data_IF_820940170406
#
_entry.id   IF_820940170406
#
_cell.length_a   1.000
_cell.length_b   1.000
_cell.length_c   1.000
_cell.angle_alpha   90.00
_cell.angle_beta   90.00
_cell.angle_gamma   90.00
#
_symmetry.space_group_name_H-M   'P 1'
#
loop_
_entity.id
_entity.type
_entity.pdbx_description
1 polymer ?
#
# COMPACT_ATOMS: atom_id res chain seq x y z
N UNK A 1 21.36 14.73 35.75
CA UNK A 1 20.64 14.58 35.03
C UNK A 1 18.86 14.49 35.42
N UNK A 2 18.66 12.96 36.18
CA UNK A 2 17.22 12.94 36.14
C UNK A 2 16.80 13.98 36.89
N UNK A 3 17.31 14.39 38.03
CA UNK A 3 16.24 15.81 38.93
C UNK A 3 16.30 17.45 38.36
N UNK A 4 17.10 17.37 37.04
CA UNK A 4 16.51 18.59 35.98
C UNK A 4 15.14 18.78 35.34
N UNK A 5 15.07 17.37 35.11
CA UNK A 5 13.51 17.10 34.01
C UNK A 5 12.38 16.83 34.94
N UNK A 6 12.47 16.65 36.23
CA UNK A 6 11.54 16.37 36.88
C UNK A 6 11.02 17.76 37.59
N UNK A 7 12.01 18.96 37.51
CA UNK A 7 11.20 20.13 38.06
C UNK A 7 10.66 20.92 37.00
N UNK A 8 11.15 20.66 35.55
CA UNK A 8 10.43 21.64 34.41
C UNK A 8 8.95 20.63 34.27
N UNK A 9 9.12 19.82 34.68
CA UNK A 9 7.83 18.97 34.01
C UNK A 9 7.01 19.39 35.31
N UNK A 10 6.95 19.69 36.63
CA UNK A 10 6.34 20.44 37.64
C UNK A 10 5.86 21.39 37.55
N UNK A 11 6.43 22.61 37.29
CA UNK A 11 6.71 24.11 37.12
C UNK A 11 5.54 24.12 35.30
N UNK A 12 5.96 23.51 34.43
CA UNK A 12 5.10 23.59 33.26
C UNK A 12 2.99 22.73 33.94
N UNK A 13 3.02 22.29 34.51
CA UNK A 13 1.65 21.31 35.07
C UNK A 13 1.49 22.71 35.84
N UNK A 14 1.90 23.11 36.86
CA UNK A 14 1.28 24.48 37.82
C UNK A 14 1.01 25.72 36.95
N UNK A 15 1.94 26.25 36.15
CA UNK A 15 1.59 26.95 34.82
C UNK A 15 0.70 26.83 34.37
N UNK A 16 -0.09 25.97 33.32
CA UNK A 16 -0.78 25.54 32.81
C UNK A 16 -2.47 25.15 33.98
N UNK A 17 -1.71 24.88 35.17
CA UNK A 17 -2.98 25.18 35.69
C UNK A 17 -3.80 26.32 36.43
N UNK A 18 -2.90 27.36 36.55
CA UNK A 18 -2.83 28.98 37.33
C UNK A 18 -3.73 29.26 35.83
N UNK A 19 -2.88 29.21 34.95
CA UNK A 19 -3.44 29.64 33.42
C UNK A 19 -5.04 29.71 33.29
N UNK A 20 -5.23 28.10 33.68
CA UNK A 20 -6.74 27.56 33.43
C UNK A 20 -7.37 28.21 34.17
N UNK A 21 -7.35 28.41 35.65
CA UNK A 21 -8.27 28.82 36.42
C UNK A 21 -8.83 30.38 35.98
N UNK A 22 -7.81 31.05 35.65
CA UNK A 22 -7.95 32.55 35.58
C UNK A 22 -8.24 33.05 34.31
N UNK A 23 -8.48 32.03 33.48
CA UNK A 23 -9.57 32.37 32.04
C UNK A 23 -10.69 31.84 32.44
N UNK A 24 -10.93 31.00 33.15
CA UNK A 24 -12.12 30.50 33.55
C UNK A 24 -13.05 31.35 33.98
N UNK A 25 -12.29 32.05 34.97
CA UNK A 25 -12.98 33.16 36.19
C UNK A 25 -13.05 34.38 35.01
N UNK A 26 -12.42 34.48 33.98
CA UNK A 26 -12.51 35.95 33.12
C UNK A 26 -13.90 35.80 32.28
N UNK A 27 -13.88 34.55 31.81
CA UNK A 27 -14.74 33.87 31.30
C UNK A 27 -16.50 34.07 31.47
N UNK A 28 -16.79 33.81 32.84
CA UNK A 28 -18.52 33.99 33.24
C UNK A 28 -18.57 34.79 33.27
N UNK A 29 -18.32 36.03 33.30
CA UNK A 29 -18.51 37.74 33.79
C UNK A 29 -18.58 38.45 32.11
N UNK A 30 -18.28 37.59 31.20
CA UNK A 30 -18.33 38.56 30.05
C UNK A 30 -19.42 38.21 28.94
N UNK A 31 -20.62 38.73 28.32
CA UNK A 31 -21.41 38.60 27.74
C UNK A 31 -20.75 39.20 26.68
N UNK A 32 -21.12 39.25 25.35
CA UNK A 32 -20.22 39.65 23.81
C UNK A 32 -20.58 41.17 23.85
N UNK A 33 -20.37 41.82 24.66
CA UNK A 33 -20.03 43.42 23.46
C UNK A 33 -19.06 43.74 22.55
N UNK A 34 -19.83 43.45 21.06
CA UNK A 34 -18.79 43.53 20.12
C UNK A 34 -18.42 45.18 19.65
N UNK A 35 -18.03 45.99 20.94
CA UNK A 35 -17.17 47.34 20.85
C UNK A 35 -15.69 47.55 21.73
N UNK A 36 -15.61 46.85 22.60
CA UNK A 36 -14.51 47.22 23.43
C UNK A 36 -13.13 46.01 23.35
N UNK A 37 -13.24 45.54 22.32
CA UNK A 37 -12.25 44.67 22.07
C UNK A 37 -10.73 45.58 21.50
N UNK A 38 -11.08 46.97 20.69
CA UNK A 38 -10.56 47.41 20.21
C UNK A 38 -9.56 48.09 21.11
N UNK A 39 -10.36 48.87 21.94
CA UNK A 39 -9.20 49.56 22.90
C UNK A 39 -8.88 48.84 23.71
N UNK A 40 -9.58 47.67 24.38
CA UNK A 40 -8.25 46.89 25.38
C UNK A 40 -7.30 46.50 24.58
N UNK A 41 -7.19 46.49 23.28
CA UNK A 41 -5.78 46.19 22.66
C UNK A 41 -5.07 47.32 22.34
N UNK A 42 -5.26 48.54 22.69
CA UNK A 42 -4.70 50.11 22.89
C UNK A 42 -4.27 50.32 24.29
N UNK A 43 -5.27 49.93 24.91
CA UNK A 43 -4.84 50.04 26.95
C UNK A 43 -3.68 48.39 27.16
N UNK A 44 -3.87 47.37 26.29
CA UNK A 44 -3.08 46.25 26.96
C UNK A 44 -1.57 46.94 27.10
N UNK A 45 -1.00 46.12 28.95
CA UNK A 45 0.01 46.49 29.03
C UNK A 45 1.00 45.65 28.00
N UNK A 46 2.02 46.71 27.60
CA UNK A 46 3.15 46.28 26.74
C UNK A 46 3.64 45.02 26.63
N UNK A 47 4.13 43.84 28.20
CA UNK A 47 3.67 43.21 27.99
C UNK A 47 3.22 41.54 27.91
N UNK A 48 1.28 42.15 27.36
CA UNK A 48 0.29 41.10 27.44
C UNK A 48 0.46 41.06 25.80
N UNK A 49 0.80 42.44 24.78
CA UNK A 49 0.71 42.40 23.85
C UNK A 49 2.38 41.99 23.13
N UNK A 50 3.35 41.89 23.85
CA UNK A 50 4.50 41.21 23.69
C UNK A 50 4.66 39.61 23.64
N UNK A 51 3.88 39.23 24.91
CA UNK A 51 3.24 37.48 25.39
C UNK A 51 2.28 37.35 24.52
N UNK A 52 1.38 37.95 24.33
CA UNK A 52 0.40 37.44 22.81
C UNK A 52 0.75 37.54 21.58
N UNK A 53 1.94 38.57 21.22
CA UNK A 53 2.79 38.58 19.89
C UNK A 53 3.51 37.20 19.65
N UNK A 54 4.49 37.11 20.74
CA UNK A 54 5.35 35.79 20.99
C UNK A 54 4.82 34.46 21.18
N UNK A 55 3.36 34.29 21.73
CA UNK A 55 2.38 32.88 21.78
C UNK A 55 2.51 32.87 20.18
N UNK A 56 1.74 33.31 19.97
CA UNK A 56 1.12 33.89 18.19
C UNK A 56 2.32 33.39 17.22
N UNK A 57 3.55 34.08 17.22
CA UNK A 57 4.69 34.00 16.64
C UNK A 57 5.52 32.10 16.93
N UNK A 58 5.38 31.77 17.98
CA UNK A 58 5.26 30.58 18.45
C UNK A 58 4.43 29.59 18.18
N UNK A 59 3.23 29.92 17.86
CA UNK A 59 2.20 29.00 17.54
C UNK A 59 2.14 28.97 15.90
N UNK A 60 2.26 30.25 14.99
CA UNK A 60 2.98 30.14 13.50
C UNK A 60 4.05 29.47 13.32
N UNK A 61 5.09 29.37 14.24
CA UNK A 61 6.36 28.80 13.96
C UNK A 61 6.73 27.20 13.89
N UNK A 62 5.25 26.68 15.64
CA UNK A 62 5.68 25.31 15.66
C UNK A 62 4.17 24.78 15.05
N UNK A 63 3.28 25.29 14.49
CA UNK A 63 2.34 25.03 13.63
C UNK A 63 2.23 23.89 12.48
N UNK A 64 3.72 24.58 11.56
CA UNK A 64 4.37 23.29 10.26
C UNK A 64 4.41 22.29 10.80
N UNK A 65 5.52 22.05 11.82
CA UNK A 65 5.46 21.07 12.50
C UNK A 65 4.47 20.01 13.26
N UNK A 66 3.97 20.63 14.04
CA UNK A 66 2.85 20.06 14.50
C UNK A 66 1.63 19.59 13.98
N UNK A 67 1.30 20.15 12.96
CA UNK A 67 0.28 19.67 11.71
C UNK A 67 0.88 18.35 11.21
N UNK A 68 2.01 18.65 10.58
CA UNK A 68 2.98 17.48 10.18
C UNK A 68 2.45 16.12 10.87
N UNK A 69 3.07 16.44 12.19
CA UNK A 69 2.90 14.83 13.02
C UNK A 69 1.67 14.46 13.03
N UNK A 70 0.78 15.25 13.41
CA UNK A 70 -0.64 14.66 13.73
C UNK A 70 -1.44 14.17 12.02
N UNK A 71 -0.74 15.03 10.72
CA UNK A 71 -1.17 14.86 9.51
C UNK A 71 -0.57 13.34 9.52
N UNK A 72 0.78 12.67 9.91
CA UNK A 72 1.03 11.55 9.76
C UNK A 72 0.47 10.57 10.33
N UNK A 73 0.05 10.82 11.64
CA UNK A 73 -0.89 10.02 12.53
C UNK A 73 -1.98 9.81 11.63
N UNK A 74 -2.66 10.75 11.52
CA UNK A 74 -4.06 10.17 10.40
C UNK A 74 -3.39 9.70 9.28
N UNK A 75 -2.68 9.30 8.55
CA UNK A 75 -2.47 8.56 7.20
C UNK A 75 -2.56 7.36 6.93
N UNK A 76 -2.58 7.01 9.25
CA UNK A 76 -2.02 5.20 9.45
C UNK A 76 -0.90 4.49 8.93
N UNK A 77 -0.06 5.26 7.96
CA UNK A 77 1.68 4.19 8.01
C UNK A 77 2.12 4.91 7.74
N UNK A 78 3.59 5.09 7.71
CA UNK A 78 4.48 5.47 7.93
C UNK A 78 5.09 6.64 7.04
N UNK A 79 4.82 6.13 5.73
CA UNK A 79 5.47 6.87 4.43
C UNK A 79 5.60 5.35 3.53
N UNK A 80 5.76 6.72 2.19
CA UNK A 80 6.21 5.75 0.94
C UNK A 80 7.99 5.82 0.44
N UNK A 81 8.40 4.52 0.36
CA UNK A 81 9.87 4.31 0.18
C UNK A 81 9.89 3.87 -1.72
N UNK A 82 11.07 4.85 -1.98
CA UNK A 82 11.34 4.14 -3.45
C UNK A 82 11.44 2.75 -3.78
N UNK A 83 11.35 2.53 -4.67
CA UNK A 83 11.74 0.45 -4.91
C UNK A 83 13.16 0.57 -4.91
N UNK A 84 14.09 1.43 -5.55
CA UNK A 84 15.51 1.05 -5.70
C UNK A 84 16.02 1.53 -3.82
N UNK A 85 15.51 2.78 -2.97
CA UNK A 85 15.19 2.63 -1.44
C UNK A 85 15.06 1.54 -0.68
N UNK A 86 14.16 0.69 -1.25
CA UNK A 86 13.52 -0.59 -0.51
C UNK A 86 14.55 -1.80 -0.75
N UNK A 87 15.01 -2.13 -2.05
CA UNK A 87 16.26 -2.64 -2.24
C UNK A 87 17.36 -2.67 -1.28
N UNK A 88 18.00 -1.58 -1.23
CA UNK A 88 19.01 -0.84 -0.03
C UNK A 88 18.52 -0.88 1.35
N UNK A 89 17.30 -1.09 1.95
CA UNK A 89 17.17 -1.29 2.95
C UNK A 89 17.44 -2.62 3.34
N UNK A 90 16.44 -3.56 2.41
CA UNK A 90 16.32 -5.41 2.42
C UNK A 90 18.18 -5.63 2.28
N UNK A 91 19.02 -5.06 1.85
CA UNK A 91 20.21 -5.16 1.73
C UNK A 91 20.86 -4.94 3.34
N UNK A 92 20.90 -3.68 3.46
CA UNK A 92 21.45 -3.11 4.38
C UNK A 92 20.45 -3.29 5.96
N UNK A 93 19.59 -3.20 6.65
CA UNK A 93 18.78 -3.25 7.20
C UNK A 93 17.98 -4.24 7.59
N UNK A 94 16.78 -4.77 8.66
CA UNK A 94 16.29 -5.72 9.02
C UNK A 94 14.65 -5.12 8.60
N UNK A 95 14.61 -4.58 7.27
CA UNK A 95 13.27 -4.93 6.89
C UNK A 95 12.72 -5.38 6.11
N UNK A 96 11.44 -5.94 6.06
CA UNK A 96 10.78 -7.48 5.81
C UNK A 96 9.91 -6.87 4.32
N UNK A 97 10.15 -7.26 3.82
CA UNK A 97 9.12 -7.65 2.08
C UNK A 97 8.06 -7.87 1.93
N UNK A 98 6.90 -7.71 2.05
CA UNK A 98 5.46 -8.53 1.81
C UNK A 98 5.13 -8.12 0.43
N UNK A 99 4.89 -8.95 -0.67
CA UNK A 99 4.23 -8.85 -1.48
C UNK A 99 2.76 -9.29 -1.72
N UNK A 100 2.01 -8.32 -1.19
CA UNK A 100 0.51 -8.59 -1.45
C UNK A 100 -0.11 -8.76 -2.55
N UNK A 101 0.49 -8.75 -4.08
CA UNK A 101 -0.05 -9.06 -5.01
C UNK A 101 -1.03 -10.38 -5.11
N UNK A 102 -1.50 -10.90 -5.69
CA UNK A 102 -2.59 -12.17 -6.45
C UNK A 102 -1.75 -12.74 -7.12
N UNK A 103 -2.13 -14.19 -6.59
CA UNK A 103 -1.16 -15.16 -7.57
C UNK A 103 -1.38 -14.81 -9.30
N UNK A 104 -2.10 -14.39 -9.90
CA UNK A 104 -2.65 -13.97 -11.21
C UNK A 104 -1.93 -13.09 -11.64
N UNK A 105 -1.34 -11.79 -10.50
CA UNK A 105 -0.46 -10.83 -11.00
C UNK A 105 0.61 -11.35 -10.86
N UNK A 106 0.97 -11.68 -10.15
CA UNK A 106 2.49 -12.43 -9.92
C UNK A 106 2.91 -13.24 -11.16
N UNK A 107 1.64 -14.06 -11.55
CA UNK A 107 1.54 -14.77 -12.89
C UNK A 107 2.06 -14.07 -13.93
N UNK A 108 1.97 -12.89 -14.19
CA UNK A 108 1.42 -12.08 -15.32
C UNK A 108 3.22 -11.06 -15.29
N UNK A 109 3.47 -10.50 -14.65
CA UNK A 109 4.73 -9.69 -13.90
C UNK A 109 6.13 -10.45 -12.84
N UNK A 110 5.74 -11.32 -12.65
CA UNK A 110 6.89 -12.15 -11.77
C UNK A 110 7.07 -11.62 -10.65
N UNK A 111 8.48 -11.94 -10.09
CA UNK A 111 8.22 -11.58 -8.36
C UNK A 111 9.62 -10.58 -8.97
N UNK A 112 9.84 -10.37 -7.48
CA UNK A 112 11.16 -9.02 -7.47
C UNK A 112 12.39 -10.04 -7.29
N UNK A 113 13.04 -9.43 -8.17
CA UNK A 113 14.35 -10.45 -8.14
C UNK A 113 15.64 -9.90 -7.09
N UNK A 114 15.65 -10.51 -5.79
CA UNK A 114 16.58 -9.82 -4.75
C UNK A 114 17.90 -10.84 -4.17
N UNK A 115 18.98 -10.06 -4.32
CA UNK A 115 19.92 -10.72 -3.75
C UNK A 115 20.40 -11.65 -2.55
N UNK A 116 20.80 -12.36 -2.61
CA UNK A 116 21.11 -14.00 -1.26
C UNK A 116 20.17 -13.74 -0.17
N UNK A 117 20.59 -12.02 0.34
CA UNK A 117 20.85 -11.57 1.28
C UNK A 117 19.16 -11.34 2.02
N UNK A 118 18.81 -10.66 1.00
CA UNK A 118 17.18 -10.30 0.53
C UNK A 118 16.30 -11.01 0.92
N UNK A 119 16.62 -12.46 0.11
CA UNK A 119 15.55 -13.26 -0.29
C UNK A 119 15.02 -14.31 1.15
N UNK A 120 15.68 -13.48 2.26
CA UNK A 120 14.92 -14.82 3.60
C UNK A 120 14.34 -13.52 4.24
N UNK A 121 14.00 -12.16 3.31
CA UNK A 121 13.47 -11.00 4.38
C UNK A 121 11.84 -11.16 3.04
N UNK A 122 12.35 -11.32 2.00
CA UNK A 122 10.76 -11.59 0.86
C UNK A 122 9.66 -12.62 1.61
N UNK A 123 8.45 -12.15 1.34
CA UNK A 123 7.31 -13.30 1.81
C UNK A 123 6.23 -12.72 0.73
N UNK A 124 6.29 -13.99 -0.07
CA UNK A 124 4.72 -13.83 -0.85
C UNK A 124 3.50 -13.98 -0.21
N UNK A 125 2.27 -13.30 0.21
CA UNK A 125 1.27 -13.22 0.75
C UNK A 125 0.62 -12.68 0.04
N UNK A 126 -0.74 -14.21 -0.93
CA UNK A 126 -1.28 -13.58 -2.18
C UNK A 126 -2.58 -12.68 -1.07
N UNK A 127 -3.00 -11.60 -1.75
CA UNK A 127 -4.51 -10.76 -1.56
C UNK A 127 -5.51 -12.05 -1.66
N UNK A 128 -6.37 -12.66 -0.79
CA UNK A 128 -7.33 -13.18 -1.37
C UNK A 128 -8.54 -12.34 -1.80
N UNK A 129 -9.47 -12.42 -3.13
CA UNK A 129 -10.66 -11.97 -3.20
C UNK A 129 -11.27 -12.20 -2.62
N UNK A 130 -12.51 -11.61 -2.74
CA UNK A 130 -13.48 -12.09 -2.11
C UNK A 130 -14.75 -12.42 -2.84
N UNK A 131 -15.05 -13.72 -3.08
CA UNK A 131 -16.09 -14.34 -3.54
C UNK A 131 -17.36 -13.25 -4.05
N UNK A 132 -17.78 -13.47 -5.25
CA UNK A 132 -18.18 -11.92 -5.95
C UNK A 132 -20.03 -11.83 -5.27
N UNK A 133 -20.44 -12.55 -4.95
CA UNK A 133 -21.58 -12.49 -4.08
C UNK A 133 -21.73 -12.34 -2.32
N UNK A 134 -20.28 -12.52 -2.09
CA UNK A 134 -20.20 -11.39 -0.79
C UNK A 134 -19.63 -10.11 -0.68
N UNK A 135 -18.42 -10.04 -2.27
CA UNK A 135 -17.96 -9.14 -2.76
C UNK A 135 -19.25 -7.90 -3.12
N UNK A 136 -20.62 -8.36 -3.21
CA UNK A 136 -21.14 -7.23 -3.57
C UNK A 136 -22.26 -6.90 -2.28
N UNK A 137 -22.64 -7.62 -1.12
CA UNK A 137 -23.21 -7.32 -0.08
C UNK A 137 -22.00 -6.61 0.53
N UNK A 138 -20.79 -6.30 0.57
CA UNK A 138 -19.92 -5.37 1.22
C UNK A 138 -19.61 -4.65 1.23
N UNK A 139 -20.16 -3.25 1.65
CA UNK A 139 -20.07 -1.67 1.04
C UNK A 139 -18.08 -1.48 0.76
N UNK A 140 -17.68 -1.60 1.14
CA UNK A 140 -16.16 -1.37 0.90
C UNK A 140 -15.23 -3.09 0.62
N UNK A 141 -15.27 -3.68 -0.27
CA UNK A 141 -15.02 -4.94 -0.30
C UNK A 141 -13.46 -4.73 -0.35
N UNK A 142 -12.65 -3.74 -0.90
CA UNK A 142 -11.21 -3.83 -1.41
C UNK A 142 -10.76 -3.43 0.23
N UNK A 143 -11.27 -2.79 1.22
CA UNK A 143 -10.66 -2.71 2.65
C UNK A 143 -10.89 -4.03 3.34
N UNK A 144 -12.11 -5.02 3.42
CA UNK A 144 -11.87 -6.09 3.77
C UNK A 144 -11.58 -6.84 3.68
N UNK A 145 -10.70 -6.87 1.78
CA UNK A 145 -9.60 -7.95 1.33
C UNK A 145 -8.43 -7.61 1.86
N UNK A 146 -8.12 -5.96 2.18
CA UNK A 146 -7.17 -6.04 3.03
C UNK A 146 -6.95 -5.90 4.52
N UNK A 147 -7.80 -5.90 5.19
CA UNK A 147 -7.89 -6.64 6.69
C UNK A 147 -7.68 -8.05 7.13
N UNK A 148 -7.92 -8.82 5.78
CA UNK A 148 -7.77 -10.04 6.25
C UNK A 148 -6.59 -10.47 5.86
N UNK A 149 -5.79 -9.86 4.54
CA UNK A 149 -4.24 -9.20 4.03
C UNK A 149 -3.36 -9.40 5.65
N UNK A 150 -4.21 -8.23 6.01
CA UNK A 150 -3.20 -7.48 7.75
C UNK A 150 -3.54 -8.51 8.60
N UNK A 151 -4.33 -9.16 8.84
CA UNK A 151 -4.34 -9.91 9.70
C UNK A 151 -3.83 -11.43 9.49
N UNK A 152 -3.53 -11.75 7.91
CA UNK A 152 -2.44 -12.83 7.46
C UNK A 152 -1.38 -12.19 7.91
N UNK A 153 -0.53 -11.20 7.69
CA UNK A 153 0.55 -10.49 8.47
C UNK A 153 0.92 -10.89 9.69
N UNK A 154 -0.08 -10.54 10.56
CA UNK A 154 0.02 -9.86 11.39
C UNK A 154 0.53 -11.65 12.05
N UNK A 155 -0.05 -12.58 12.12
CA UNK A 155 0.12 -13.19 12.66
C UNK A 155 1.49 -14.71 12.29
N UNK A 156 2.30 -13.67 11.45
CA UNK A 156 3.34 -14.07 10.95
C UNK A 156 4.00 -14.18 12.14
N UNK A 157 4.83 -15.60 12.16
CA UNK A 157 5.77 -16.03 13.18
C UNK A 157 7.23 -14.87 13.52
N UNK A 158 7.47 -14.73 12.09
CA UNK A 158 8.72 -13.59 11.68
C UNK A 158 8.62 -12.49 11.90
N UNK A 159 7.44 -11.81 12.67
CA UNK A 159 7.20 -10.06 12.20
C UNK A 159 6.25 -9.89 13.79
N UNK A 160 7.09 -8.89 14.51
CA UNK A 160 6.12 -8.47 15.26
C UNK A 160 5.64 -7.15 15.00
N UNK A 161 5.05 -6.35 16.30
CA UNK A 161 4.49 -5.09 16.23
C UNK A 161 5.41 -3.76 15.79
N UNK A 162 6.88 -4.48 16.20
CA UNK A 162 7.66 -3.44 16.32
C UNK A 162 8.55 -3.49 15.26
N UNK A 163 8.41 -4.57 13.95
CA UNK A 163 9.19 -4.96 12.67
C UNK A 163 9.00 -3.98 11.64
N UNK A 164 9.92 -3.55 10.45
CA UNK A 164 9.88 -2.79 9.73
C UNK A 164 9.30 -3.24 8.39
N UNK A 165 8.07 -3.30 8.26
CA UNK A 165 7.74 -3.60 6.70
C UNK A 165 7.33 -3.03 6.00
N UNK A 166 7.74 -3.27 5.21
CA UNK A 166 6.97 -2.74 3.28
C UNK A 166 6.22 -3.43 3.07
N UNK A 167 5.50 -2.86 2.14
CA UNK A 167 4.41 -3.56 1.14
C UNK A 167 4.36 -3.13 -0.20
N UNK A 168 4.28 -4.64 -0.93
CA UNK A 168 4.64 -4.24 -2.50
C UNK A 168 3.30 -4.79 -3.00
N UNK A 169 2.76 -3.93 -4.19
CA UNK A 169 1.11 -4.08 -4.46
C UNK A 169 1.62 -3.67 -6.07
N UNK A 170 0.45 -4.14 -6.77
CA UNK A 170 0.67 -3.50 -8.14
C UNK A 170 1.33 -2.29 -8.55
N UNK A 171 0.30 -1.30 -7.99
CA UNK A 171 -0.06 0.17 -8.22
C UNK A 171 0.48 0.60 -6.98
N UNK A 172 0.26 0.13 -5.86
CA UNK A 172 0.34 0.77 -4.49
C UNK A 172 -1.14 1.26 -3.18
N UNK A 173 -1.90 0.79 -4.37
CA UNK A 173 -3.08 1.59 -3.50
C UNK A 173 -3.52 -0.04 -2.51
N UNK A 174 -3.71 -1.05 -2.92
CA UNK A 174 -4.17 -2.48 -2.10
C UNK A 174 -2.81 -2.01 -1.11
N UNK A 175 -1.95 -1.57 -1.48
CA UNK A 175 -0.57 -1.79 0.21
C UNK A 175 -1.11 -0.57 1.04
N UNK A 176 -1.77 0.98 0.93
CA UNK A 176 -2.19 1.63 1.55
C UNK A 176 -3.16 1.21 2.52
N UNK A 177 -4.37 0.08 1.68
CA UNK A 177 -5.21 -0.07 2.81
C UNK A 177 -4.60 -1.05 3.44
N UNK A 178 -3.88 -1.98 3.03
CA UNK A 178 -3.03 -2.99 4.01
C UNK A 178 -2.46 -2.54 5.14
N UNK A 179 -1.77 -1.73 4.88
CA UNK A 179 -0.65 -0.51 5.82
C UNK A 179 -1.48 -0.15 6.87
N UNK A 180 -2.59 0.72 6.28
CA UNK A 180 -3.67 1.16 7.07
C UNK A 180 -4.30 0.27 8.80
N UNK A 181 -4.90 -0.96 7.66
CA UNK A 181 -4.95 -1.73 8.57
C UNK A 181 -4.11 -2.88 9.52
N UNK A 182 -2.99 -2.46 9.50
CA UNK A 182 -1.65 -3.19 9.83
C UNK A 182 -1.00 -2.00 11.16
N UNK A 183 -1.75 -0.78 10.75
CA UNK A 183 -1.52 0.38 11.96
C UNK A 183 -2.59 -0.17 12.84
N UNK A 184 -4.00 -0.35 12.68
CA UNK A 184 -4.83 -0.07 13.41
C UNK A 184 -4.68 -1.75 14.15
N UNK A 185 -3.93 -2.48 13.73
CA UNK A 185 -3.43 -3.85 14.28
C UNK A 185 -2.58 -3.65 15.34
N UNK A 186 -1.56 -2.33 15.48
CA UNK A 186 -0.64 -1.91 16.31
C UNK A 186 0.63 -2.01 15.69
N UNK A 187 0.80 -2.52 14.40
CA UNK A 187 2.01 -2.18 13.65
C UNK A 187 2.56 -0.80 12.97
N UNK A 188 4.04 -0.18 13.69
CA UNK A 188 3.90 1.21 13.65
C UNK A 188 4.76 1.76 12.71
N UNK A 189 6.11 0.58 12.02
CA UNK A 189 6.65 0.82 10.79
C UNK A 189 5.96 0.20 9.74
N UNK A 190 4.77 0.27 9.56
CA UNK A 190 4.71 -0.16 7.87
C UNK A 190 5.20 1.22 7.03
N UNK A 191 5.52 0.66 5.63
CA UNK A 191 5.87 1.58 4.60
C UNK A 191 5.34 1.24 3.57
N UNK A 192 5.42 1.78 2.43
CA UNK A 192 4.98 0.92 1.19
C UNK A 192 5.57 1.29 -0.08
N UNK A 193 6.12 1.03 -1.28
CA UNK A 193 6.72 0.82 -2.01
C UNK A 193 6.18 2.06 -3.34
N UNK A 194 6.71 3.06 -3.14
CA UNK A 194 6.05 3.66 -3.79
C UNK A 194 5.83 3.47 -5.87
N UNK A 195 4.96 3.57 -6.58
CA UNK A 195 4.81 3.00 -7.75
C UNK A 195 4.45 1.68 -7.46
N UNK A 196 3.77 0.72 -6.44
CA UNK A 196 4.49 -0.48 -6.29
C UNK A 196 4.67 -1.20 -7.32
N UNK A 197 4.79 -1.95 -7.99
CA UNK A 197 5.43 -3.28 -8.75
C UNK A 197 5.40 -2.90 -10.04
N UNK A 198 4.67 -2.92 -10.69
CA UNK A 198 4.33 -2.55 -12.07
C UNK A 198 3.86 -1.18 -12.71
N UNK A 199 3.50 -0.15 -11.38
CA UNK A 199 3.42 1.09 -11.46
C UNK A 199 4.58 2.37 -12.27
N UNK A 200 4.02 3.30 -12.92
CA UNK A 200 5.21 4.30 -13.35
C UNK A 200 6.46 4.93 -12.31
N UNK A 201 6.28 4.57 -11.28
CA UNK A 201 7.68 4.65 -10.39
C UNK A 201 7.79 3.14 -9.72
N UNK A 202 7.36 1.90 -10.32
CA UNK A 202 7.29 1.02 -9.40
C UNK A 202 8.58 -0.01 -9.29
N UNK A 203 8.87 -1.37 -9.38
CA UNK A 203 9.93 -2.15 -9.25
C UNK A 203 10.42 -2.39 -10.12
N UNK A 204 9.74 -2.22 -11.28
CA UNK A 204 9.65 -2.96 -12.65
C UNK A 204 10.43 -1.51 -12.98
N UNK A 205 9.65 -0.42 -13.20
CA UNK A 205 9.97 0.87 -13.75
C UNK A 205 11.59 1.47 -13.13
N UNK A 206 11.74 1.33 -11.99
CA UNK A 206 13.08 1.28 -11.24
C UNK A 206 14.24 0.42 -11.94
N UNK A 207 13.94 -0.37 -12.98
CA UNK A 207 15.26 -1.35 -13.59
C UNK A 207 15.45 -2.23 -12.47
N UNK A 208 14.63 -2.47 -11.59
CA UNK A 208 15.02 -3.75 -10.44
C UNK A 208 14.62 -5.08 -11.08
N UNK A 209 15.42 -5.95 -10.77
CA UNK A 209 15.28 -7.27 -11.51
C UNK A 209 14.50 -7.78 -11.02
N UNK A 210 14.06 -8.69 -12.09
CA UNK A 210 12.57 -9.61 -11.94
C UNK A 210 12.91 -11.48 -11.46
N UNK A 211 12.06 -12.20 -11.34
CA UNK A 211 12.15 -13.54 -10.94
C UNK A 211 10.74 -14.06 -11.36
N UNK A 212 10.89 -14.94 -12.44
CA UNK A 212 9.59 -16.00 -13.25
C UNK A 212 9.09 -16.67 -11.99
N UNK A 213 7.15 -16.31 -11.95
CA UNK A 213 6.85 -16.46 -10.92
C UNK A 213 6.08 -18.04 -11.25
N UNK A 214 6.68 -19.38 -10.49
CA UNK A 214 6.52 -20.62 -10.73
C UNK A 214 4.93 -21.37 -10.24
N UNK A 215 3.80 -21.25 -11.04
CA UNK A 215 2.06 -21.27 -10.50
C UNK A 215 2.33 -23.14 -11.12
N UNK A 216 3.16 -23.79 -11.41
CA UNK A 216 2.73 -25.77 -11.64
C UNK A 216 2.71 -26.34 -10.25
N UNK A 217 2.13 -25.64 -9.14
CA UNK A 217 1.27 -26.40 -8.09
C UNK A 217 0.16 -25.89 -8.21
N UNK A 218 -0.74 -25.04 -8.98
CA UNK A 218 -2.06 -24.38 -8.89
C UNK A 218 -2.94 -24.56 -9.65
N UNK A 219 -2.40 -25.15 -11.17
CA UNK A 219 -3.05 -25.52 -12.03
C UNK A 219 -3.33 -27.25 -12.45
N UNK A 220 -3.25 -27.94 -11.15
CA UNK A 220 -3.60 -29.62 -11.11
C UNK A 220 -4.77 -30.19 -10.89
N UNK A 221 -5.58 -28.72 -9.87
CA UNK A 221 -6.61 -29.08 -9.33
C UNK A 221 -7.92 -27.62 -9.86
N UNK A 222 -7.86 -28.30 -11.11
CA UNK A 222 -9.37 -28.06 -11.80
C UNK A 222 -9.78 -29.01 -12.12
N UNK A 223 -10.82 -29.71 -11.54
CA UNK A 223 -11.09 -30.90 -11.72
C UNK A 223 -12.72 -30.52 -12.44
N UNK A 224 -12.89 -30.32 -13.72
CA UNK A 224 -13.57 -29.77 -14.63
C UNK A 224 -13.47 -29.24 -16.02
N UNK A 225 -12.67 -30.62 -16.49
CA UNK A 225 -12.81 -30.73 -17.98
C UNK A 225 -12.81 -32.13 -18.36
N UNK A 226 -14.29 -32.45 -18.15
CA UNK A 226 -14.65 -34.16 -18.35
C UNK A 226 -14.74 -33.79 -20.13
N UNK A 227 -13.53 -34.49 -20.69
CA UNK A 227 -13.57 -34.63 -22.20
C UNK A 227 -14.59 -36.00 -22.56
N UNK A 228 -15.53 -35.74 -23.26
CA UNK A 228 -16.61 -36.83 -23.33
C UNK A 228 -16.00 -37.58 -24.38
N UNK A 229 -15.62 -38.71 -24.15
CA UNK A 229 -15.16 -39.75 -25.37
C UNK A 229 -16.55 -39.72 -26.33
N UNK A 230 -16.13 -38.69 -27.09
CA UNK A 230 -17.59 -39.68 -28.15
C UNK A 230 -18.16 -38.06 -28.75
N UNK A 231 -17.61 -37.32 -29.59
CA UNK A 231 -18.36 -36.74 -30.88
C UNK A 231 -17.43 -36.43 -31.88
N UNK A 232 -17.14 -37.36 -33.13
CA UNK A 232 -16.86 -37.21 -34.19
C UNK A 232 -17.93 -36.03 -35.05
N UNK A 233 -17.62 -35.20 -35.09
CA UNK A 233 -17.97 -33.77 -35.75
C UNK A 233 -17.01 -32.58 -35.97
N UNK A 234 -16.22 -32.66 -37.04
CA UNK A 234 -16.50 -31.42 -38.04
C UNK A 234 -16.15 -30.20 -37.62
N UNK A 235 -15.06 -29.70 -37.48
CA UNK A 235 -15.11 -28.03 -37.51
C UNK A 235 -14.39 -27.92 -38.84
N UNK A 236 -15.01 -27.27 -39.66
CA UNK A 236 -14.82 -26.94 -41.49
C UNK A 236 -14.08 -25.14 -40.85
N UNK A 237 -12.79 -25.20 -41.05
CA UNK A 237 -11.88 -24.02 -41.08
C UNK A 237 -12.14 -23.39 -42.60
N UNK A 238 -12.67 -22.01 -42.67
CA UNK A 238 -12.84 -21.25 -43.22
C UNK A 238 -11.62 -20.22 -43.07
N UNK A 239 -10.26 -20.54 -43.73
CA UNK A 239 -9.16 -19.47 -44.00
C UNK A 239 -9.32 -19.60 -45.41
N UNK A 240 -9.60 -18.34 -46.19
CA UNK A 240 -9.13 -17.88 -47.27
C UNK A 240 -7.52 -17.79 -47.35
N UNK A 241 -6.88 -18.89 -48.26
CA UNK A 241 -5.79 -18.83 -49.00
C UNK A 241 -6.19 -19.52 -50.62
N UNK A 242 -6.03 -18.50 -51.61
CA UNK A 242 -5.93 -18.71 -53.06
C UNK A 242 -4.70 -19.72 -53.07
N UNK A 243 -4.75 -20.66 -53.64
CA UNK A 243 -3.55 -21.00 -53.99
C UNK A 243 -4.21 -22.40 -55.25
N UNK A 244 -3.80 -21.67 -56.27
CA UNK A 244 -4.35 -22.36 -57.83
C UNK A 244 -2.92 -23.52 -58.03
N UNK A 245 -3.70 -24.93 -58.51
CA UNK A 245 -2.76 -25.69 -59.23
C UNK A 245 -4.18 -26.83 -59.74
N UNK A 246 -3.98 -26.45 -61.35
CA UNK A 246 -4.45 -27.38 -62.10
C UNK A 246 -4.53 -28.85 -61.77
N UNK A 247 -5.34 -29.60 -62.43
CA UNK A 247 -5.52 -31.06 -62.28
C UNK A 247 -5.07 -31.60 -63.27
N UNK A 248 -4.16 -32.78 -62.76
CA UNK A 248 -2.89 -33.88 -63.91
C UNK A 248 -4.72 -35.23 -63.47
N UNK A 249 -5.02 -35.43 -64.61
CA UNK A 249 -5.55 -36.25 -64.82
C UNK A 249 -4.52 -37.52 -65.42
N UNK A 250 -4.26 -38.55 -64.57
CA UNK A 250 -3.83 -39.47 -64.95
C UNK A 250 -4.66 -40.70 -65.63
N UNK A 251 -5.09 -40.72 -66.75
CA UNK A 251 -5.99 -42.18 -67.22
C UNK A 251 -5.65 -43.61 -67.83
N UNK A 252 -5.76 -44.72 -66.93
CA UNK A 252 -5.35 -46.10 -66.95
C UNK A 252 -5.60 -46.44 -68.31
N UNK A 253 -4.72 -47.20 -69.32
CA UNK A 253 -4.60 -47.91 -70.38
C UNK A 253 -5.28 -48.44 -71.44
N UNK A 254 -5.38 -49.09 -72.61
CA UNK A 254 -3.68 -50.02 -72.70
C UNK A 254 -3.25 -49.79 -74.32
N UNK A 255 -2.28 -50.81 -74.89
CA UNK A 255 -1.91 -51.75 -75.36
C UNK A 255 -0.99 -51.12 -77.05
N UNK A 256 -0.33 -52.10 -77.09
CA UNK A 256 -0.02 -52.44 -78.84
C UNK A 256 1.37 -51.69 -79.30
N UNK A 257 2.15 -53.12 -79.52
CA UNK A 257 2.75 -53.88 -80.57
C UNK A 257 4.12 -52.36 -81.63
N UNK A 258 4.92 -52.69 -81.64
CA UNK A 258 5.28 -53.16 -82.49
C UNK A 258 6.60 -51.63 -83.95
N UNK A 259 7.93 -52.23 -84.20
CA UNK A 259 8.41 -51.53 -84.83
C UNK A 259 9.25 -50.63 -84.52
#
# INVERSE_FOLDING_TARGET
MLRLIVLSTQSAALVAGEAAEQTVKVIEDAKPVASSTLESIVTADPLFIAGGAGALLLLYLLTPSLLSSIAYAARGYKGDLSAAQVLDLLNSSNYVLIDVRTDKDKAKSGLPSLPRNAKNKYLSIPLEELPGKIRGQVRNPRNLEAEIAALKISFLKRIGKGSSIVLLDSSGDIAKNVAKSLSALGFKNAWIVDGGFDGGKGWVQSRLGTESFNTSFAEILSPSRIIPAGTKKLFKTTSSEVVDVTPRYTKLLPGGYDE
#
